data_IF_169179751526
#
_entry.id   IF_169179751526
#
_cell.length_a   1.000
_cell.length_b   1.000
_cell.length_c   1.000
_cell.angle_alpha   90.00
_cell.angle_beta   90.00
_cell.angle_gamma   90.00
#
_symmetry.space_group_name_H-M   'P 1'
#
loop_
_entity.id
_entity.type
_entity.pdbx_description
1 polymer ?
#
# COMPACT_ATOMS: atom_id res chain seq x y z
N UNK A 1 38.85 6.64 -50.77
CA UNK A 1 38.33 5.10 -50.79
C UNK A 1 39.59 4.10 -50.04
N UNK A 2 38.52 3.35 -48.83
CA UNK A 2 39.19 2.23 -48.54
C UNK A 2 38.21 1.66 -47.99
N UNK A 3 37.59 0.09 -47.83
CA UNK A 3 36.57 -0.74 -47.29
C UNK A 3 37.51 -1.49 -46.43
N UNK A 4 37.10 -2.16 -45.43
CA UNK A 4 37.60 -3.54 -44.68
C UNK A 4 36.29 -3.42 -43.73
N UNK A 5 35.60 -4.65 -43.94
CA UNK A 5 34.70 -5.00 -43.31
C UNK A 5 34.75 -6.28 -42.20
N UNK A 6 34.48 -6.76 -41.53
CA UNK A 6 34.15 -8.04 -40.63
C UNK A 6 35.04 -8.23 -39.02
N UNK A 7 35.13 -8.03 -37.93
CA UNK A 7 34.59 -9.66 -37.70
C UNK A 7 34.32 -9.24 -35.95
N UNK A 8 33.79 -9.90 -34.70
CA UNK A 8 32.05 -10.55 -35.06
C UNK A 8 31.38 -10.87 -33.59
N UNK A 9 30.04 -10.94 -34.04
CA UNK A 9 29.79 -11.56 -32.71
C UNK A 9 29.63 -10.89 -31.23
N UNK A 10 28.71 -10.53 -30.83
CA UNK A 10 28.43 -9.27 -29.16
C UNK A 10 26.37 -9.75 -28.83
N UNK A 11 26.34 -10.80 -28.49
CA UNK A 11 24.83 -11.34 -28.29
C UNK A 11 24.16 -10.36 -27.90
N UNK A 12 22.40 -10.10 -29.14
CA UNK A 12 21.16 -10.06 -28.27
C UNK A 12 21.23 -10.10 -26.77
N UNK A 13 20.69 -9.77 -25.79
CA UNK A 13 19.60 -9.78 -25.04
C UNK A 13 18.79 -9.37 -24.87
N UNK A 14 17.49 -9.22 -25.16
CA UNK A 14 16.30 -9.83 -23.92
C UNK A 14 15.94 -8.76 -23.30
N UNK A 15 15.23 -7.50 -23.53
CA UNK A 15 13.66 -7.60 -23.78
C UNK A 15 13.10 -7.48 -21.99
N UNK A 16 12.68 -7.01 -21.80
CA UNK A 16 11.09 -6.65 -21.14
C UNK A 16 11.67 -6.42 -19.44
N UNK A 17 11.82 -5.14 -18.78
CA UNK A 17 11.14 -5.19 -17.39
C UNK A 17 10.41 -3.83 -16.98
N UNK A 18 10.12 -3.61 -17.20
CA UNK A 18 9.21 -2.27 -17.09
C UNK A 18 7.48 -2.87 -17.50
N UNK A 19 7.44 -3.40 -16.43
CA UNK A 19 6.07 -3.96 -15.62
C UNK A 19 5.85 -4.06 -14.10
N UNK A 20 7.12 -3.23 -13.03
CA UNK A 20 6.85 -3.88 -11.51
C UNK A 20 5.90 -2.87 -10.91
N UNK A 21 5.37 -1.74 -11.41
CA UNK A 21 4.79 -0.27 -11.23
C UNK A 21 3.42 -0.54 -10.83
N UNK A 22 2.60 -1.88 -10.80
CA UNK A 22 1.50 -2.37 -10.91
C UNK A 22 0.81 -3.34 -9.94
N UNK A 23 1.84 -3.95 -9.82
CA UNK A 23 1.79 -5.01 -8.72
C UNK A 23 2.30 -4.19 -7.20
N UNK A 24 1.92 -3.31 -7.13
CA UNK A 24 2.25 -3.09 -5.42
C UNK A 24 0.96 -3.50 -4.42
N UNK A 25 0.29 -3.65 -5.31
CA UNK A 25 -0.99 -4.00 -4.27
C UNK A 25 -1.06 -5.79 -4.10
N UNK A 26 -0.34 -6.36 -5.13
CA UNK A 26 -0.12 -8.04 -5.10
C UNK A 26 0.72 -8.23 -3.89
N UNK A 27 0.42 -8.44 -2.81
CA UNK A 27 0.93 -9.11 -1.49
C UNK A 27 1.21 -8.39 -0.47
N UNK A 28 0.69 -7.01 -0.15
CA UNK A 28 0.87 -6.26 0.72
C UNK A 28 1.78 -7.42 2.09
N UNK A 29 2.16 -7.10 2.85
CA UNK A 29 1.96 -7.82 4.14
C UNK A 29 0.63 -7.34 5.22
N UNK A 30 0.44 -8.56 6.24
CA UNK A 30 -0.34 -8.38 7.06
C UNK A 30 -0.57 -7.00 7.84
N UNK A 31 0.89 -6.91 8.13
CA UNK A 31 1.29 -5.65 8.70
C UNK A 31 1.01 -4.33 8.38
N UNK A 32 1.38 -4.18 7.07
CA UNK A 32 0.98 -3.30 6.04
C UNK A 32 -0.23 -3.15 5.49
N UNK A 33 -1.15 -3.78 5.31
CA UNK A 33 -2.65 -3.77 5.65
C UNK A 33 -3.57 -3.76 6.55
N UNK A 34 -2.87 -4.32 8.10
CA UNK A 34 -3.97 -4.04 9.28
C UNK A 34 -3.61 -2.25 9.77
N UNK A 35 -1.78 -1.98 9.28
CA UNK A 35 -1.64 -0.31 9.70
C UNK A 35 -2.24 0.50 8.65
N UNK A 36 -2.39 0.25 7.88
CA UNK A 36 -2.91 1.27 6.57
C UNK A 36 -4.53 1.34 6.51
N UNK A 37 -5.01 0.26 7.11
CA UNK A 37 -6.70 0.05 7.80
C UNK A 37 -6.79 1.09 9.14
N UNK A 38 -5.67 0.79 9.83
CA UNK A 38 -5.85 1.27 11.44
C UNK A 38 -6.33 2.72 11.47
N UNK A 39 -4.61 2.93 10.32
CA UNK A 39 -4.47 4.52 10.10
C UNK A 39 -5.42 5.25 9.73
N UNK A 40 -6.32 4.95 8.74
CA UNK A 40 -7.34 5.64 7.91
C UNK A 40 -8.44 5.42 8.77
N UNK A 41 -8.69 4.29 9.25
CA UNK A 41 -9.70 4.44 10.80
C UNK A 41 -9.64 5.82 11.70
N UNK A 42 -8.47 5.73 12.36
CA UNK A 42 -7.92 6.77 13.64
C UNK A 42 -8.54 8.14 12.72
N UNK A 43 -7.69 8.66 11.73
CA UNK A 43 -7.81 9.92 11.19
C UNK A 43 -9.57 10.30 10.84
N UNK A 44 -10.08 9.00 10.21
CA UNK A 44 -11.33 9.44 9.74
C UNK A 44 -12.60 9.55 10.47
N UNK A 45 -12.41 8.31 12.01
CA UNK A 45 -13.62 8.25 13.09
C UNK A 45 -13.76 9.38 13.53
N UNK A 46 -12.93 10.79 14.13
CA UNK A 46 -13.41 12.41 13.89
C UNK A 46 -13.98 12.79 12.99
N UNK A 47 -13.91 12.70 11.82
CA UNK A 47 -14.52 13.71 10.98
C UNK A 47 -15.30 12.90 10.29
N UNK A 48 -16.05 11.70 10.02
CA UNK A 48 -17.12 10.63 9.44
C UNK A 48 -17.57 9.46 9.98
N UNK A 49 -18.67 9.19 11.25
CA UNK A 49 -18.59 7.84 11.84
C UNK A 49 -19.53 7.10 10.69
N UNK A 50 -19.61 7.41 9.53
CA UNK A 50 -20.55 6.71 8.76
C UNK A 50 -19.75 5.96 7.48
N UNK A 51 -18.31 6.97 7.27
CA UNK A 51 -17.43 6.37 6.44
C UNK A 51 -16.47 5.21 6.82
N UNK A 52 -16.59 5.35 8.26
CA UNK A 52 -15.39 3.85 8.94
C UNK A 52 -15.96 2.59 9.06
N UNK A 53 -17.52 2.01 8.73
CA UNK A 53 -17.74 0.83 9.16
C UNK A 53 -17.29 0.21 7.78
N UNK A 54 -17.09 0.47 6.94
CA UNK A 54 -16.68 -0.33 5.58
C UNK A 54 -15.08 -0.60 6.08
N UNK A 55 -14.05 0.07 6.49
CA UNK A 55 -13.06 0.11 6.74
C UNK A 55 -12.70 -1.33 8.23
N UNK A 56 -13.60 -1.08 9.07
CA UNK A 56 -13.79 -1.97 10.29
C UNK A 56 -14.45 -3.42 9.55
N UNK A 57 -15.23 -3.71 8.68
CA UNK A 57 -15.43 -4.79 7.78
C UNK A 57 -14.24 -5.07 6.98
N UNK A 58 -13.49 -4.79 6.44
CA UNK A 58 -12.43 -5.00 5.33
C UNK A 58 -11.17 -5.29 6.65
N UNK A 59 -11.23 -4.79 7.49
CA UNK A 59 -10.55 -5.00 8.31
C UNK A 59 -10.97 -6.53 8.66
N UNK A 60 -11.73 -6.62 9.29
CA UNK A 60 -12.59 -7.98 10.10
C UNK A 60 -12.12 -8.95 8.59
N UNK A 61 -12.45 -8.79 8.06
CA UNK A 61 -12.38 -9.85 6.30
C UNK A 61 -11.21 -10.22 6.65
N UNK A 62 -10.00 -9.10 6.30
CA UNK A 62 -8.66 -9.49 6.46
C UNK A 62 -7.99 -10.26 7.38
N UNK A 63 -8.47 -10.03 8.65
CA UNK A 63 -8.04 -10.87 9.82
C UNK A 63 -8.85 -12.75 9.75
N UNK A 64 -9.86 -12.90 9.09
CA UNK A 64 -10.52 -13.90 9.25
C UNK A 64 -9.50 -14.60 7.92
N UNK A 65 -9.55 -14.02 7.05
CA UNK A 65 -9.05 -14.45 5.59
C UNK A 65 -7.72 -15.50 5.68
N UNK A 66 -6.77 -14.51 6.48
CA UNK A 66 -5.37 -14.47 6.74
C UNK A 66 -5.26 -15.18 7.84
N UNK A 67 -6.06 -15.75 8.88
CA UNK A 67 -6.03 -15.76 10.26
C UNK A 67 -5.01 -15.17 11.15
N UNK A 68 -4.98 -13.90 11.12
CA UNK A 68 -4.44 -12.88 11.55
C UNK A 68 -4.19 -12.81 13.32
N UNK A 69 -3.58 -12.61 13.95
CA UNK A 69 -2.96 -12.14 15.37
C UNK A 69 -2.78 -10.46 15.04
N UNK A 70 -3.91 -9.81 15.78
CA UNK A 70 -4.08 -8.42 15.55
C UNK A 70 -3.07 -8.13 17.02
N UNK A 71 -3.02 -8.37 17.78
CA UNK A 71 -1.91 -8.40 19.31
C UNK A 71 -0.61 -8.59 18.50
N UNK A 72 -0.44 -9.39 17.81
CA UNK A 72 1.13 -9.87 17.06
C UNK A 72 1.57 -8.87 16.64
N UNK A 73 0.55 -8.74 15.18
CA UNK A 73 0.99 -7.61 14.25
C UNK A 73 1.20 -6.17 14.94
N UNK A 74 0.33 -5.86 15.84
CA UNK A 74 0.43 -4.34 16.23
C UNK A 74 1.70 -4.16 17.00
N UNK A 75 2.25 -5.18 17.34
CA UNK A 75 3.46 -4.97 18.77
C UNK A 75 4.99 -5.00 17.55
N UNK A 76 4.79 -5.35 16.02
CA UNK A 76 5.78 -5.24 15.45
C UNK A 76 6.22 -3.85 14.29
N UNK A 77 7.32 -3.75 13.69
CA UNK A 77 7.80 -2.20 13.70
C UNK A 77 7.02 -2.27 12.20
N UNK A 78 6.88 -3.30 10.99
CA UNK A 78 6.54 -3.70 10.07
C UNK A 78 4.86 -2.59 10.06
N UNK A 79 4.09 -2.87 11.51
CA UNK A 79 2.98 -2.31 11.72
C UNK A 79 3.00 -0.95 12.11
N UNK A 80 4.43 -0.69 12.60
CA UNK A 80 4.23 0.78 13.27
C UNK A 80 4.84 1.37 12.25
N UNK A 81 5.51 0.98 11.46
CA UNK A 81 5.82 2.15 9.79
C UNK A 81 4.72 2.56 9.05
N UNK A 82 4.06 1.31 8.78
CA UNK A 82 2.77 1.70 7.57
C UNK A 82 1.68 2.44 8.34
N UNK A 83 1.42 2.18 9.43
CA UNK A 83 0.19 2.90 10.43
C UNK A 83 0.40 4.60 10.27
N UNK A 84 1.96 4.52 10.66
CA UNK A 84 2.84 6.06 10.45
C UNK A 84 3.00 6.84 9.62
N UNK A 85 3.41 5.94 8.55
CA UNK A 85 3.16 6.56 7.35
C UNK A 85 2.11 7.29 6.50
N UNK A 86 1.04 5.87 7.00
CA UNK A 86 -0.87 6.52 6.47
C UNK A 86 -1.37 7.30 6.80
N UNK A 87 -0.81 7.73 8.43
CA UNK A 87 -1.81 8.44 9.06
C UNK A 87 -1.01 9.86 8.76
N UNK A 88 0.63 10.31 9.04
CA UNK A 88 0.86 11.57 8.54
C UNK A 88 0.51 11.66 7.36
N UNK A 89 0.28 10.95 6.81
CA UNK A 89 0.13 10.64 4.76
C UNK A 89 -1.26 11.61 4.60
N UNK A 90 -2.29 11.35 5.78
CA UNK A 90 -3.70 11.67 5.73
C UNK A 90 -3.71 13.33 6.49
N UNK A 91 -3.24 12.84 7.54
CA UNK A 91 -2.90 14.06 8.54
C UNK A 91 -2.33 15.56 8.01
N UNK A 92 -1.32 15.34 6.43
CA UNK A 92 -0.57 16.01 6.19
C UNK A 92 -1.26 16.84 5.65
N UNK A 93 -2.81 16.49 5.10
CA UNK A 93 -3.76 16.96 3.72
C UNK A 93 -4.31 18.01 4.74
N UNK A 94 -5.44 19.20 3.98
CA UNK A 94 -6.10 19.85 4.15
C UNK A 94 -7.27 19.43 4.62
N UNK A 95 -7.84 19.68 5.69
CA UNK A 95 -9.74 19.42 6.36
C UNK A 95 -10.30 18.42 5.71
N UNK A 96 -10.55 19.69 4.45
CA UNK A 96 -11.51 19.50 3.37
C UNK A 96 -11.33 18.18 2.35
N UNK A 97 -10.12 17.73 2.16
CA UNK A 97 -9.21 16.60 1.30
C UNK A 97 -9.24 15.49 2.35
N UNK A 98 -9.01 15.35 3.38
CA UNK A 98 -9.36 14.32 4.29
C UNK A 98 -10.57 14.40 4.47
N UNK A 99 -11.52 14.93 4.51
CA UNK A 99 -12.93 14.27 4.47
C UNK A 99 -13.10 13.40 3.49
N UNK A 100 -12.96 13.80 1.99
CA UNK A 100 -12.90 13.34 0.78
C UNK A 100 -12.38 11.90 0.73
N UNK A 101 -11.08 12.28 1.02
CA UNK A 101 -10.70 10.68 1.22
C UNK A 101 -10.90 9.56 2.20
N UNK A 102 -11.77 10.06 3.29
CA UNK A 102 -12.43 9.10 4.09
C UNK A 102 -13.59 8.61 3.94
N UNK A 103 -13.97 9.50 2.61
CA UNK A 103 -15.19 9.49 2.39
C UNK A 103 -15.04 8.03 0.98
N UNK A 104 -13.99 8.02 0.37
CA UNK A 104 -13.36 7.08 -1.09
C UNK A 104 -12.25 5.93 -0.47
N UNK A 105 -12.06 5.79 0.55
CA UNK A 105 -10.60 4.64 1.28
C UNK A 105 -11.03 3.67 1.57
N UNK A 106 -12.68 3.00 1.33
CA UNK A 106 -12.54 1.88 1.02
C UNK A 106 -13.60 1.19 0.13
#
# INVERSE_FOLDING_TARGET
MSTHFLRTTGLLASVLLASSAHSALAAASAEQVVGGIEAVLFVCTPLDAKSVKPGQELLQRAVEQRKLDLAAIRKTEAYRVAYNAEANRLLALPQRERVTACQTAW
#
